data_IF_418271246837
#
_entry.id   IF_418271246837
#
_cell.length_a   1.000
_cell.length_b   1.000
_cell.length_c   1.000
_cell.angle_alpha   90.00
_cell.angle_beta   90.00
_cell.angle_gamma   90.00
#
_symmetry.space_group_name_H-M   'P 1'
#
loop_
_entity.id
_entity.type
_entity.pdbx_description
1 polymer ?
#
# COMPACT_ATOMS: atom_id res chain seq x y z
N UNK A 1 18.21 4.81 20.30
CA UNK A 1 18.44 3.41 19.88
C UNK A 1 16.73 3.14 19.90
N UNK A 2 16.14 3.85 18.69
CA UNK A 2 14.76 3.60 18.64
C UNK A 2 14.32 2.55 18.81
N UNK A 3 12.67 2.16 19.11
CA UNK A 3 11.56 1.50 20.22
C UNK A 3 11.36 0.50 18.85
N UNK A 4 11.88 0.70 17.51
CA UNK A 4 12.14 -0.42 16.43
C UNK A 4 13.26 -1.00 16.52
N UNK A 5 14.33 -0.74 16.90
CA UNK A 5 15.97 -1.81 16.97
C UNK A 5 15.23 -2.98 17.91
N UNK A 6 14.55 -2.39 18.96
CA UNK A 6 14.89 -3.74 20.70
C UNK A 6 13.34 -4.45 19.84
N UNK A 7 11.94 -4.11 19.12
CA UNK A 7 11.34 -5.14 18.24
C UNK A 7 11.93 -5.85 17.78
N UNK A 8 13.09 -5.51 16.51
CA UNK A 8 13.04 -6.29 15.50
C UNK A 8 14.48 -6.99 16.53
N UNK A 9 15.42 -6.34 17.44
CA UNK A 9 16.39 -7.25 17.92
C UNK A 9 15.78 -8.57 18.57
N UNK A 10 14.88 -8.85 18.83
CA UNK A 10 13.93 -9.79 19.52
C UNK A 10 13.36 -11.09 18.04
N UNK A 11 13.56 -10.93 16.96
CA UNK A 11 13.12 -11.62 15.84
C UNK A 11 13.78 -12.52 16.12
N UNK A 12 15.32 -12.29 16.60
CA UNK A 12 16.49 -13.68 16.63
C UNK A 12 16.44 -14.61 17.76
N UNK A 13 15.85 -15.63 17.29
CA UNK A 13 16.00 -16.95 17.89
C UNK A 13 15.45 -18.38 17.10
N UNK A 14 16.36 -18.75 16.10
CA UNK A 14 16.60 -20.15 15.28
C UNK A 14 15.68 -20.36 13.77
N UNK A 15 16.54 -20.05 13.07
CA UNK A 15 15.71 -20.17 11.46
C UNK A 15 15.04 -19.30 10.24
N UNK A 16 13.55 -19.01 10.68
CA UNK A 16 13.12 -17.91 10.35
C UNK A 16 14.26 -16.64 9.63
N UNK A 17 14.72 -15.95 10.99
CA UNK A 17 15.37 -15.01 11.46
C UNK A 17 16.82 -14.56 10.63
N UNK A 18 17.35 -15.96 9.87
CA UNK A 18 18.64 -15.44 9.26
C UNK A 18 18.17 -14.89 7.47
N UNK A 19 17.02 -16.07 6.91
CA UNK A 19 16.42 -15.39 5.75
C UNK A 19 15.46 -13.86 6.14
N UNK A 20 14.83 -13.72 6.84
CA UNK A 20 13.50 -12.93 7.22
C UNK A 20 14.51 -11.86 7.85
N UNK A 21 15.03 -11.59 8.31
CA UNK A 21 16.14 -10.82 9.43
C UNK A 21 17.02 -9.75 8.49
N UNK A 22 18.03 -10.69 7.83
CA UNK A 22 18.69 -10.04 7.01
C UNK A 22 17.94 -9.47 5.52
N UNK A 23 16.89 -10.03 5.22
CA UNK A 23 15.45 -9.26 4.41
C UNK A 23 15.05 -7.90 4.75
N UNK A 24 14.90 -7.72 6.36
CA UNK A 24 14.14 -6.71 7.13
C UNK A 24 15.12 -5.49 7.17
N UNK A 25 16.41 -6.27 7.43
CA UNK A 25 17.54 -5.18 7.44
C UNK A 25 17.93 -4.36 6.45
N UNK A 26 17.71 -5.00 5.13
CA UNK A 26 17.56 -4.48 3.65
C UNK A 26 16.70 -3.29 3.18
N UNK A 27 15.49 -3.61 3.88
CA UNK A 27 14.10 -2.65 3.69
C UNK A 27 14.20 -1.44 4.62
N UNK A 28 14.81 -1.64 5.59
CA UNK A 28 14.81 -0.48 6.68
C UNK A 28 15.73 0.45 6.33
N UNK A 29 17.01 -0.09 5.35
CA UNK A 29 18.15 0.52 4.92
C UNK A 29 16.98 1.23 3.56
N UNK A 30 15.90 0.87 2.45
CA UNK A 30 15.79 1.07 1.88
C UNK A 30 14.60 2.64 1.67
N UNK A 31 14.99 3.71 1.54
CA UNK A 31 14.33 4.78 2.12
C UNK A 31 13.23 5.31 0.82
N UNK A 32 12.82 3.86 -0.57
CA UNK A 32 11.80 4.00 -1.21
C UNK A 32 10.73 4.13 -1.34
N UNK A 33 10.19 3.28 -0.21
CA UNK A 33 8.57 2.83 0.18
C UNK A 33 8.06 3.83 0.74
N UNK A 34 7.19 4.03 0.23
CA UNK A 34 6.05 5.26 0.48
C UNK A 34 4.78 4.71 1.57
N UNK A 35 5.41 4.50 3.18
CA UNK A 35 4.54 4.51 4.12
C UNK A 35 3.10 5.28 4.15
N UNK A 36 2.60 4.19 5.23
CA UNK A 36 0.92 5.00 4.80
C UNK A 36 0.17 5.37 6.25
N UNK A 37 1.37 4.67 7.38
CA UNK A 37 1.16 5.06 8.59
C UNK A 37 1.08 6.25 9.48
N UNK A 38 1.37 7.11 9.19
CA UNK A 38 1.62 8.81 9.74
C UNK A 38 0.33 9.25 9.32
N UNK A 39 -0.44 8.53 7.93
CA UNK A 39 -1.62 8.97 7.73
C UNK A 39 -2.70 8.81 8.55
N UNK A 40 -2.54 7.55 8.98
CA UNK A 40 -3.81 6.31 9.54
C UNK A 40 -3.36 6.62 10.78
N UNK A 41 -2.34 7.30 11.53
CA UNK A 41 -2.06 7.74 12.77
C UNK A 41 -2.85 8.83 13.20
N UNK A 42 -2.84 10.13 12.02
CA UNK A 42 -3.44 11.07 12.04
C UNK A 42 -4.82 11.46 12.30
N UNK A 43 -5.32 10.76 11.38
CA UNK A 43 -6.78 10.16 11.98
C UNK A 43 -7.19 10.20 12.95
N UNK A 44 -6.33 8.54 13.24
CA UNK A 44 -7.09 8.35 14.60
C UNK A 44 -6.85 9.37 15.97
N UNK A 45 -5.94 10.38 15.74
CA UNK A 45 -5.50 11.52 16.64
C UNK A 45 -6.66 12.44 16.33
N UNK A 46 -7.60 12.30 15.21
CA UNK A 46 -8.34 13.39 15.03
C UNK A 46 -9.94 12.61 15.49
N UNK A 47 -9.69 11.36 15.13
CA UNK A 47 -10.82 10.67 16.14
C UNK A 47 -10.65 10.22 17.66
N UNK A 48 -9.51 11.10 18.40
CA UNK A 48 -9.21 11.39 19.89
C UNK A 48 -8.81 10.01 20.35
N UNK A 49 -8.69 9.05 19.37
CA UNK A 49 -8.22 7.56 20.44
C UNK A 49 -6.95 8.17 21.08
N UNK A 50 -6.87 7.31 21.95
CA UNK A 50 -5.46 7.34 22.96
C UNK A 50 -4.48 7.26 22.80
N UNK A 51 -3.29 8.13 23.69
CA UNK A 51 -2.27 7.99 23.28
C UNK A 51 -1.64 6.28 23.31
N UNK A 52 -1.79 5.54 24.32
CA UNK A 52 -1.32 4.34 23.86
C UNK A 52 -1.60 3.39 23.12
N UNK A 53 -3.59 3.25 22.82
CA UNK A 53 -4.05 2.66 21.86
C UNK A 53 -3.21 3.19 20.81
N UNK A 54 -2.78 4.10 20.57
CA UNK A 54 -2.28 5.04 19.07
C UNK A 54 -0.90 4.46 18.99
N UNK A 55 0.40 4.31 19.98
CA UNK A 55 1.62 3.41 20.01
C UNK A 55 1.23 2.25 19.51
N UNK A 56 0.36 1.64 20.07
CA UNK A 56 -0.12 -0.14 19.41
C UNK A 56 -0.44 -0.23 18.28
N UNK A 57 -1.47 0.33 17.85
CA UNK A 57 -1.56 0.85 16.45
C UNK A 57 -0.21 0.78 15.26
N UNK A 58 0.37 1.73 15.88
CA UNK A 58 1.42 2.58 14.89
C UNK A 58 2.70 0.90 15.01
N UNK A 59 2.87 0.53 16.03
CA UNK A 59 3.65 -0.88 16.11
C UNK A 59 3.19 -2.20 15.27
N UNK A 60 1.93 -2.31 15.23
CA UNK A 60 1.05 -3.53 14.73
C UNK A 60 1.26 -2.63 12.52
N UNK A 61 1.05 -1.71 12.62
CA UNK A 61 1.23 -1.01 11.06
C UNK A 61 2.25 -0.82 10.35
N UNK A 62 3.75 -1.14 11.84
CA UNK A 62 5.16 -0.78 11.02
C UNK A 62 5.72 -2.40 10.95
N UNK A 63 4.80 -3.70 11.31
CA UNK A 63 5.03 -4.86 10.98
C UNK A 63 4.38 -5.38 9.95
N UNK A 64 3.18 -5.10 9.54
CA UNK A 64 2.58 -5.29 8.51
C UNK A 64 3.54 -4.78 7.17
N UNK A 65 3.63 -3.10 7.29
CA UNK A 65 4.25 -2.79 5.77
C UNK A 65 5.47 -3.11 6.19
N UNK A 66 6.36 -3.78 6.73
CA UNK A 66 7.73 -4.52 6.86
C UNK A 66 7.55 -5.53 6.18
N UNK A 67 6.80 -6.42 6.97
CA UNK A 67 6.33 -7.81 6.23
C UNK A 67 5.90 -7.58 4.52
N UNK A 68 5.04 -6.87 4.53
CA UNK A 68 4.34 -6.14 2.74
C UNK A 68 5.67 -5.80 1.67
N UNK A 69 6.78 -5.15 2.13
CA UNK A 69 7.52 -4.43 1.70
C UNK A 69 8.68 -5.49 1.60
N UNK A 70 8.74 -6.55 2.55
CA UNK A 70 10.00 -7.98 2.11
C UNK A 70 9.61 -8.91 1.10
N UNK A 71 8.17 -9.06 1.19
CA UNK A 71 7.81 -10.22 0.17
C UNK A 71 7.98 -9.60 -1.23
N UNK A 72 7.50 -7.82 -1.55
CA UNK A 72 7.39 -7.28 -2.43
C UNK A 72 9.16 -7.62 -3.33
N UNK A 73 9.85 -6.65 -2.70
CA UNK A 73 11.03 -6.72 -2.92
C UNK A 73 11.63 -7.96 -2.80
N UNK A 74 11.62 -8.97 -2.12
CA UNK A 74 12.36 -10.23 -2.62
C UNK A 74 11.62 -11.27 -3.70
N UNK A 75 10.58 -11.27 -3.74
CA UNK A 75 9.62 -12.30 -4.48
C UNK A 75 9.64 -10.92 -6.30
N UNK A 76 10.14 -9.90 -6.22
CA UNK A 76 10.51 -8.91 -7.51
C UNK A 76 11.64 -9.25 -7.76
N UNK A 77 12.99 -9.42 -7.04
CA UNK A 77 14.19 -9.39 -7.28
C UNK A 77 14.21 -10.85 -8.11
N UNK A 78 13.68 -11.95 -7.00
CA UNK A 78 14.04 -13.03 -7.87
C UNK A 78 13.16 -13.42 -8.64
N UNK A 79 12.08 -13.00 -9.38
CA UNK A 79 11.29 -13.58 -10.48
C UNK A 79 11.01 -12.48 -11.49
N UNK A 80 11.47 -11.49 -11.64
CA UNK A 80 11.54 -10.16 -12.44
C UNK A 80 12.10 -10.90 -13.83
N UNK A 81 12.89 -11.77 -14.01
CA UNK A 81 13.54 -12.33 -15.23
C UNK A 81 12.19 -12.99 -15.83
N UNK A 82 10.98 -13.42 -15.85
CA UNK A 82 9.93 -14.09 -16.59
C UNK A 82 8.46 -13.65 -16.47
N UNK A 83 7.99 -13.06 -17.82
CA UNK A 83 6.97 -12.18 -18.22
C UNK A 83 4.82 -13.34 -17.77
N UNK A 84 5.98 -14.24 -18.12
CA UNK A 84 4.77 -15.47 -18.08
C UNK A 84 4.64 -15.99 -16.54
N UNK A 85 5.39 -15.65 -15.66
CA UNK A 85 5.41 -15.83 -14.12
C UNK A 85 4.90 -14.46 -13.56
N UNK A 86 4.22 -13.40 -13.97
CA UNK A 86 3.46 -12.73 -13.27
C UNK A 86 2.59 -13.04 -12.36
N UNK A 87 1.62 -13.83 -12.79
CA UNK A 87 0.32 -14.18 -11.90
C UNK A 87 1.03 -15.10 -10.55
N UNK A 88 1.89 -15.86 -11.21
CA UNK A 88 2.30 -16.74 -10.18
C UNK A 88 3.30 -16.18 -8.92
N UNK A 89 4.15 -14.84 -9.46
CA UNK A 89 4.79 -14.08 -8.74
C UNK A 89 3.84 -13.34 -7.35
N UNK A 90 2.67 -13.11 -8.08
CA UNK A 90 1.42 -12.22 -7.28
C UNK A 90 0.63 -13.43 -5.72
N UNK A 91 0.73 -14.40 -6.96
CA UNK A 91 0.21 -15.74 -5.93
C UNK A 91 1.31 -15.82 -4.52
N UNK A 92 2.65 -15.69 -5.06
CA UNK A 92 3.72 -16.16 -4.48
C UNK A 92 3.56 -15.30 -3.44
N UNK A 93 3.85 -13.43 -3.32
CA UNK A 93 3.47 -12.78 -2.69
C UNK A 93 2.51 -12.89 -1.83
N UNK A 94 1.49 -12.77 -2.52
CA UNK A 94 -0.14 -13.43 -1.38
C UNK A 94 0.25 -14.37 -0.01
N UNK A 95 0.65 -15.11 -0.78
CA UNK A 95 0.94 -16.59 0.25
C UNK A 95 1.73 -16.40 1.05
N UNK A 96 2.93 -15.84 0.36
CA UNK A 96 4.35 -15.54 1.72
C UNK A 96 3.77 -13.98 2.56
N UNK A 97 2.90 -13.61 1.93
CA UNK A 97 2.54 -12.36 2.86
C UNK A 97 1.62 -12.99 4.49
N UNK A 98 1.11 -13.38 4.02
CA UNK A 98 0.01 -14.53 4.74
C UNK A 98 0.85 -15.55 5.67
N UNK A 99 1.68 -16.18 5.48
CA UNK A 99 2.16 -17.32 6.34
C UNK A 99 3.08 -16.53 6.87
N UNK A 100 4.09 -15.71 6.50
CA UNK A 100 4.92 -14.57 7.42
C UNK A 100 4.55 -13.87 8.72
N UNK A 101 3.16 -13.24 7.92
CA UNK A 101 2.37 -12.13 8.95
C UNK A 101 1.66 -13.01 10.05
N UNK A 102 0.86 -14.06 9.68
CA UNK A 102 0.99 -15.12 11.01
C UNK A 102 2.03 -15.59 12.00
N UNK A 103 2.67 -16.30 10.78
CA UNK A 103 4.08 -16.30 11.89
C UNK A 103 4.44 -15.27 12.66
N UNK A 104 5.05 -14.59 11.90
CA UNK A 104 5.02 -12.55 12.77
C UNK A 104 4.44 -12.27 13.70
N UNK A 105 2.72 -12.65 13.80
CA UNK A 105 2.23 -12.15 14.62
C UNK A 105 1.82 -13.00 15.69
N UNK A 106 1.62 -14.09 15.42
CA UNK A 106 2.01 -15.61 16.59
C UNK A 106 3.13 -15.11 17.60
N UNK A 107 4.37 -15.05 17.04
CA UNK A 107 5.31 -15.05 17.53
C UNK A 107 5.59 -13.71 18.34
N UNK A 108 5.27 -12.35 17.70
CA UNK A 108 5.46 -11.59 18.61
C UNK A 108 4.49 -11.26 19.28
N UNK A 109 3.56 -11.25 19.40
CA UNK A 109 2.27 -10.96 20.37
C UNK A 109 2.03 -11.53 21.06
N UNK A 110 2.07 -13.21 20.95
CA UNK A 110 2.11 -13.91 21.94
C UNK A 110 2.92 -14.31 22.58
N UNK A 111 4.42 -14.24 22.97
CA UNK A 111 5.33 -15.01 23.00
C UNK A 111 5.74 -14.65 24.55
N UNK A 112 5.65 -14.92 26.15
CA UNK A 112 5.91 -14.30 26.88
C UNK A 112 7.05 -13.65 27.54
N UNK A 113 7.97 -13.87 26.29
CA UNK A 113 9.44 -13.31 26.16
C UNK A 113 9.44 -11.95 25.41
N UNK A 114 8.43 -11.72 24.44
CA UNK A 114 8.58 -10.54 23.54
C UNK A 114 8.31 -9.56 24.28
N UNK A 115 9.45 -8.35 23.83
CA UNK A 115 8.38 -6.76 24.59
C UNK A 115 6.94 -6.49 23.61
N UNK A 116 6.48 -6.87 22.29
CA UNK A 116 5.61 -6.50 22.03
C UNK A 116 4.36 -6.79 22.56
N UNK A 117 4.44 -8.57 23.02
CA UNK A 117 3.48 -9.33 23.55
C UNK A 117 3.12 -8.96 24.79
N UNK A 118 3.77 -8.33 25.68
CA UNK A 118 3.78 -7.39 27.20
C UNK A 118 3.36 -6.27 27.41
N UNK A 119 3.13 -5.39 26.22
CA UNK A 119 2.52 -4.34 25.28
C UNK A 119 1.13 -4.32 24.96
N UNK A 120 1.56 -5.36 24.34
CA UNK A 120 -0.32 -5.11 23.22
C UNK A 120 -1.31 -6.61 23.98
N UNK A 121 -0.35 -7.24 24.45
CA UNK A 121 -1.57 -8.92 25.05
C UNK A 121 -2.16 -9.43 24.30
N UNK A 122 -2.18 -10.53 24.31
CA UNK A 122 -2.89 -11.68 24.17
C UNK A 122 -3.15 -12.52 22.57
N UNK A 123 -3.52 -13.96 23.04
CA UNK A 123 -3.66 -14.48 21.84
C UNK A 123 -5.28 -14.32 20.74
N UNK A 124 -6.10 -13.71 21.88
CA UNK A 124 -7.42 -13.59 21.66
C UNK A 124 -7.56 -12.16 20.43
N UNK A 125 -6.29 -11.20 20.77
CA UNK A 125 -6.02 -10.05 19.79
C UNK A 125 -5.59 -10.64 18.35
N UNK A 126 -4.52 -11.10 18.82
CA UNK A 126 -3.80 -12.12 17.19
C UNK A 126 -4.97 -12.51 16.49
N UNK A 127 -5.91 -13.36 17.19
CA UNK A 127 -6.77 -14.10 16.13
C UNK A 127 -7.59 -12.82 15.45
N UNK A 128 -8.27 -12.27 16.21
CA UNK A 128 -8.76 -10.45 15.65
C UNK A 128 -8.29 -9.89 14.76
N UNK A 129 -6.85 -10.26 14.62
CA UNK A 129 -6.44 -9.18 13.70
C UNK A 129 -5.79 -9.91 12.34
N UNK A 130 -5.64 -11.40 12.83
CA UNK A 130 -5.72 -12.39 11.12
C UNK A 130 -6.43 -12.14 10.66
N UNK A 131 -7.95 -12.30 11.85
CA UNK A 131 -9.12 -12.80 11.38
C UNK A 131 -9.87 -11.05 10.61
N UNK A 132 -9.24 -10.06 10.80
CA UNK A 132 -9.14 -9.12 9.87
C UNK A 132 -8.99 -8.90 8.96
N UNK A 133 -7.16 -9.14 8.40
CA UNK A 133 -6.63 -9.39 7.52
C UNK A 133 -7.00 -10.05 6.28
N UNK A 134 -7.35 -11.49 7.19
CA UNK A 134 -8.28 -12.66 6.10
C UNK A 134 -9.50 -11.64 5.20
N UNK A 135 -10.70 -10.80 5.89
CA UNK A 135 -11.44 -10.74 5.21
C UNK A 135 -11.10 -9.28 4.31
N UNK A 136 -10.16 -8.44 4.50
CA UNK A 136 -10.02 -8.22 3.72
C UNK A 136 -8.93 -8.14 2.18
N UNK A 137 -8.40 -9.74 2.46
CA UNK A 137 -6.90 -10.15 1.04
C UNK A 137 -8.22 -10.34 0.39
N UNK A 138 -9.26 -10.45 0.04
CA UNK A 138 -10.11 -10.70 -1.32
C UNK A 138 -9.34 -9.41 -2.48
N UNK A 139 -9.36 -8.16 -1.69
CA UNK A 139 -9.39 -7.45 -2.16
C UNK A 139 -7.79 -7.41 -2.82
N UNK A 140 -6.71 -7.92 -2.07
CA UNK A 140 -5.30 -7.93 -2.97
C UNK A 140 -5.21 -9.06 -4.02
N UNK A 141 -6.13 -10.37 -3.51
CA UNK A 141 -6.08 -11.37 -4.92
C UNK A 141 -6.53 -11.04 -6.14
N UNK A 142 -7.11 -10.00 -5.90
CA UNK A 142 -8.23 -9.56 -7.50
C UNK A 142 -7.56 -8.68 -8.05
N UNK A 143 -6.73 -7.98 -7.57
CA UNK A 143 -5.67 -6.76 -8.08
C UNK A 143 -4.84 -7.28 -9.66
N UNK A 144 -3.83 -7.64 -9.67
CA UNK A 144 -3.15 -8.40 -10.69
C UNK A 144 -3.90 -8.43 -11.94
N UNK A 145 -5.04 -9.55 -11.67
CA UNK A 145 -6.12 -9.83 -12.88
C UNK A 145 -7.05 -8.43 -13.13
N UNK A 146 -7.39 -7.61 -12.02
CA UNK A 146 -8.54 -6.86 -12.56
C UNK A 146 -7.03 -5.69 -13.29
N UNK A 147 -6.48 -5.08 -13.02
CA UNK A 147 -5.46 -4.43 -13.96
C UNK A 147 -5.05 -4.53 -15.38
N UNK A 148 -4.92 -6.48 -15.39
CA UNK A 148 -4.59 -6.44 -16.48
C UNK A 148 -5.79 -6.78 -17.62
N UNK A 149 -6.86 -6.72 -17.12
CA UNK A 149 -8.37 -6.42 -17.82
C UNK A 149 -8.55 -4.82 -18.33
N UNK A 150 -8.13 -4.11 -17.06
CA UNK A 150 -8.27 -2.72 -17.57
C UNK A 150 -7.40 -2.41 -18.21
N UNK A 151 -6.16 -2.63 -18.34
CA UNK A 151 -5.48 -2.82 -19.34
C UNK A 151 -6.23 -2.89 -20.64
N UNK A 152 -6.52 -4.26 -21.02
CA UNK A 152 -7.15 -4.64 -22.31
C UNK A 152 -7.81 -3.78 -23.01
N UNK A 153 -8.89 -2.79 -21.73
CA UNK A 153 -9.91 -2.37 -22.15
C UNK A 153 -9.71 -0.81 -22.23
N UNK A 154 -8.57 0.00 -21.92
CA UNK A 154 -7.92 0.77 -22.15
C UNK A 154 -7.37 1.15 -23.39
N UNK A 155 -6.30 -0.49 -23.79
CA UNK A 155 -6.36 -0.09 -25.26
C UNK A 155 -7.22 -0.20 -26.31
N UNK A 156 -7.99 -1.00 -26.06
CA UNK A 156 -9.82 -0.76 -27.31
C UNK A 156 -10.30 -0.35 -27.21
N UNK A 157 -10.52 1.18 -26.04
CA UNK A 157 -11.47 1.95 -25.65
C UNK A 157 -11.11 3.53 -26.88
N UNK A 158 -12.20 3.79 -27.05
CA UNK A 158 -11.86 5.18 -28.60
C UNK A 158 -12.34 6.15 -27.47
N UNK A 159 -13.16 6.12 -26.89
CA UNK A 159 -13.67 7.33 -26.20
C UNK A 159 -12.78 7.96 -24.73
N UNK A 160 -12.14 8.77 -25.07
CA UNK A 160 -11.52 9.66 -23.86
C UNK A 160 -11.84 9.83 -22.32
N UNK A 161 -13.44 9.95 -22.56
CA UNK A 161 -13.57 10.00 -21.42
C UNK A 161 -13.97 8.42 -20.61
N UNK A 162 -13.94 7.64 -21.07
CA UNK A 162 -13.94 6.04 -20.61
C UNK A 162 -12.60 6.03 -20.32
N UNK A 163 -12.01 6.21 -21.08
CA UNK A 163 -10.20 6.13 -20.93
C UNK A 163 -9.91 6.40 -19.74
N UNK A 164 -10.02 7.99 -18.98
CA UNK A 164 -10.01 8.58 -18.00
C UNK A 164 -10.36 7.73 -16.98
N UNK A 165 -11.66 7.32 -16.95
CA UNK A 165 -12.21 6.66 -15.77
C UNK A 165 -11.71 5.00 -15.50
N UNK A 166 -11.27 4.42 -16.69
CA UNK A 166 -10.39 3.45 -16.96
C UNK A 166 -9.24 2.93 -15.94
N UNK A 167 -8.29 4.36 -16.38
CA UNK A 167 -7.18 4.89 -15.79
C UNK A 167 -7.28 5.19 -14.47
N UNK A 168 -8.06 6.07 -14.16
CA UNK A 168 -8.52 5.92 -12.29
C UNK A 168 -9.27 5.04 -11.92
N UNK A 169 -10.03 3.66 -12.33
CA UNK A 169 -10.42 2.60 -11.62
C UNK A 169 -8.89 1.64 -11.48
N UNK A 170 -8.03 1.63 -12.28
CA UNK A 170 -6.68 0.85 -12.25
C UNK A 170 -6.10 1.90 -11.39
N UNK A 171 -5.92 2.61 -11.21
CA UNK A 171 -5.39 3.10 -9.62
C UNK A 171 -6.51 2.94 -8.27
N UNK A 172 -7.37 3.50 -8.39
CA UNK A 172 -7.88 3.31 -7.35
C UNK A 172 -7.95 1.39 -6.78
N UNK A 173 -7.95 0.68 -8.10
CA UNK A 173 -7.86 -1.10 -7.29
C UNK A 173 -6.60 -0.87 -6.92
N UNK A 174 -5.04 -0.68 -7.54
CA UNK A 174 -4.02 -0.99 -6.62
C UNK A 174 -4.18 -0.02 -5.32
N UNK A 175 -5.02 1.02 -4.83
CA UNK A 175 -5.08 1.29 -3.49
C UNK A 175 -6.25 0.55 -2.82
N UNK A 176 -6.10 -0.61 -3.47
CA UNK A 176 -6.98 -1.74 -2.64
C UNK A 176 -6.40 -2.47 -1.47
N UNK A 177 -4.92 -2.27 -1.65
CA UNK A 177 -3.67 -2.87 -0.40
C UNK A 177 -3.84 -1.79 0.80
N UNK A 178 -4.66 -1.00 0.44
CA UNK A 178 -5.26 -0.16 2.16
C UNK A 178 -5.37 -0.41 3.13
N UNK A 179 -6.87 -1.59 2.21
CA UNK A 179 -7.99 -2.14 2.84
C UNK A 179 -7.00 -2.92 4.20
N UNK A 180 -6.38 -3.49 4.09
CA UNK A 180 -5.70 -4.43 5.00
C UNK A 180 -4.94 -3.37 5.97
N UNK A 181 -4.17 -2.46 5.89
CA UNK A 181 -3.97 -2.24 6.92
C UNK A 181 -5.17 -1.05 7.82
N UNK A 182 -6.00 -0.61 6.88
CA UNK A 182 -6.97 -0.19 7.88
C UNK A 182 -8.14 -0.70 8.07
N UNK A 183 -8.38 -2.33 7.89
CA UNK A 183 -9.20 -3.08 8.46
C UNK A 183 -8.89 -3.89 9.78
N UNK A 184 -6.87 -3.94 9.71
CA UNK A 184 -6.29 -3.91 11.05
C UNK A 184 -6.46 -2.70 12.44
N UNK A 185 -6.52 -1.67 11.40
CA UNK A 185 -6.83 -0.36 12.49
C UNK A 185 -8.76 -0.54 12.68
N UNK A 186 -9.06 -1.15 12.34
CA UNK A 186 -10.78 -1.38 12.51
C UNK A 186 -10.74 -2.15 13.77
N UNK A 187 -9.95 -3.32 13.80
CA UNK A 187 -10.12 -4.37 14.83
C UNK A 187 -9.58 -4.12 15.71
N UNK A 188 -8.63 -2.95 16.09
CA UNK A 188 -7.60 -2.60 17.34
C UNK A 188 -8.20 -1.37 17.92
N UNK A 189 -8.99 -0.79 16.87
CA UNK A 189 -9.59 0.86 17.75
C UNK A 189 -11.15 0.06 18.22
N UNK A 190 -11.48 -0.61 17.26
CA UNK A 190 -13.24 -0.54 17.59
C UNK A 190 -13.90 0.32 16.85
N UNK A 191 -13.61 0.99 15.54
CA UNK A 191 -14.22 2.09 15.26
C UNK A 191 -13.74 1.83 13.77
N UNK A 192 -15.28 2.17 12.93
CA UNK A 192 -15.18 1.89 11.55
C UNK A 192 -14.73 3.43 10.69
N UNK A 193 -13.45 3.07 10.06
CA UNK A 193 -13.00 4.15 8.87
C UNK A 193 -13.84 4.63 7.49
N UNK A 194 -13.88 5.70 7.03
CA UNK A 194 -14.19 5.49 5.82
C UNK A 194 -13.38 6.01 5.05
N UNK A 195 -12.92 4.54 4.74
CA UNK A 195 -11.78 3.91 3.84
C UNK A 195 -11.57 5.00 2.36
N UNK A 196 -12.59 5.79 1.71
CA UNK A 196 -12.46 6.20 0.52
C UNK A 196 -11.70 7.15 0.75
N UNK A 197 -11.47 7.94 1.09
CA UNK A 197 -10.57 9.64 1.60
C UNK A 197 -9.02 8.56 1.26
N UNK A 198 -8.60 7.69 2.32
CA UNK A 198 -7.33 6.94 2.19
C UNK A 198 -6.87 6.06 0.84
N UNK A 199 -7.84 5.78 0.12
CA UNK A 199 -7.83 5.11 -1.14
C UNK A 199 -7.87 6.11 -2.59
N UNK A 200 -8.14 7.23 -2.27
CA UNK A 200 -8.17 8.74 -3.61
C UNK A 200 -6.84 8.89 -3.03
N UNK A 201 -6.33 9.20 -1.97
CA UNK A 201 -5.05 9.96 -1.59
C UNK A 201 -3.70 8.69 -1.94
N UNK A 202 -4.05 7.24 -1.64
CA UNK A 202 -3.19 6.58 -2.20
C UNK A 202 -3.02 6.45 -3.88
N UNK A 203 -3.97 6.65 -4.21
CA UNK A 203 -4.03 6.30 -5.83
C UNK A 203 -3.24 7.24 -6.59
N UNK A 204 -3.52 8.74 -5.83
CA UNK A 204 -2.52 9.96 -6.29
C UNK A 204 -1.00 9.69 -5.70
N UNK A 205 -0.52 9.29 -5.14
CA UNK A 205 0.80 8.68 -4.81
C UNK A 205 1.47 7.80 -5.36
N UNK A 206 0.12 6.68 -5.87
CA UNK A 206 0.88 5.47 -6.86
C UNK A 206 1.04 6.54 -8.23
N UNK A 207 0.14 7.66 -8.64
CA UNK A 207 0.31 8.02 -9.95
C UNK A 207 1.60 8.83 -10.11
N UNK A 208 1.87 9.60 -8.97
CA UNK A 208 3.26 10.01 -8.54
C UNK A 208 4.32 9.46 -9.13
N UNK A 209 4.70 7.89 -8.22
CA UNK A 209 5.39 6.96 -8.26
C UNK A 209 5.38 6.90 -9.38
N UNK A 210 4.32 6.22 -10.39
CA UNK A 210 4.26 5.56 -11.43
C UNK A 210 5.12 6.52 -12.49
N UNK A 211 5.25 8.34 -12.42
CA UNK A 211 6.12 8.86 -13.11
C UNK A 211 7.50 9.02 -12.62
N UNK A 212 7.49 9.19 -11.14
CA UNK A 212 8.90 9.17 -10.62
C UNK A 212 9.65 8.23 -11.53
N UNK A 213 9.07 6.27 -11.07
CA UNK A 213 10.06 5.55 -11.88
C UNK A 213 10.14 5.68 -13.54
N UNK A 214 9.30 6.44 -14.20
CA UNK A 214 9.26 7.03 -15.73
C UNK A 214 11.14 7.97 -15.66
N UNK A 215 10.98 8.89 -14.72
CA UNK A 215 12.25 9.39 -14.72
C UNK A 215 13.54 8.71 -14.45
N UNK A 216 13.25 8.45 -13.78
CA UNK A 216 14.74 6.74 -13.44
C UNK A 216 14.83 6.03 -14.34
N UNK A 217 14.43 6.14 -15.82
CA UNK A 217 14.51 5.26 -16.56
C UNK A 217 14.34 3.43 -16.27
N UNK A 218 13.24 3.29 -15.08
CA UNK A 218 12.97 1.94 -14.41
C UNK A 218 11.67 1.84 -15.38
N UNK A 219 11.96 1.24 -16.61
CA UNK A 219 10.63 0.63 -18.10
C UNK A 219 9.87 -0.10 -17.56
N UNK A 220 10.04 -1.48 -16.16
CA UNK A 220 9.74 -2.54 -16.08
C UNK A 220 8.32 -2.96 -15.68
N UNK A 221 7.58 -2.17 -15.12
CA UNK A 221 6.44 -1.92 -14.30
C UNK A 221 4.98 -1.92 -15.46
N UNK A 222 4.43 -3.51 -15.28
CA UNK A 222 3.54 -3.50 -16.48
C UNK A 222 2.30 -2.82 -16.19
N UNK A 223 1.83 -2.41 -14.68
CA UNK A 223 0.93 -1.80 -14.50
C UNK A 223 0.85 -0.24 -13.80
N UNK A 224 1.99 0.45 -14.40
CA UNK A 224 2.49 1.42 -14.18
C UNK A 224 1.29 2.52 -15.43
N UNK A 225 0.75 3.40 -14.94
CA UNK A 225 -0.45 4.01 -15.64
C UNK A 225 0.57 5.26 -16.94
N UNK A 226 1.63 5.37 -16.75
CA UNK A 226 2.04 6.33 -17.51
C UNK A 226 2.16 5.36 -19.00
N UNK A 227 2.74 4.02 -18.51
CA UNK A 227 3.09 2.92 -19.79
C UNK A 227 2.08 2.62 -20.64
N UNK A 228 1.31 2.09 -19.42
CA UNK A 228 -0.06 1.81 -20.02
C UNK A 228 -1.05 3.22 -21.49
N UNK A 229 -1.04 4.17 -21.31
CA UNK A 229 -1.51 5.72 -21.46
C UNK A 229 -0.32 5.44 -22.98
N UNK A 230 1.08 5.12 -22.27
CA UNK A 230 1.95 5.54 -24.12
C UNK A 230 1.56 4.22 -24.99
N UNK A 231 1.74 3.20 -24.38
CA UNK A 231 0.94 2.32 -25.54
C UNK A 231 0.35 2.87 -26.38
N UNK A 232 -0.97 2.88 -25.89
CA UNK A 232 -2.41 3.52 -26.52
C UNK A 232 -2.15 4.25 -27.24
N UNK A 233 -1.54 6.02 -26.81
CA UNK A 233 -1.20 6.77 -27.48
C UNK A 233 -0.49 7.36 -28.09
N UNK A 234 0.72 6.52 -27.83
CA UNK A 234 2.17 6.35 -29.09
C UNK A 234 2.81 8.42 -29.17
N UNK A 235 2.32 8.47 -27.80
CA UNK A 235 2.66 10.11 -27.74
C UNK A 235 2.17 11.14 -26.19
N UNK A 236 3.77 11.51 -25.95
CA UNK A 236 4.05 11.71 -24.67
C UNK A 236 3.09 13.33 -24.11
N UNK A 237 2.87 13.81 -24.82
CA UNK A 237 2.14 15.00 -24.32
C UNK A 237 0.24 14.34 -24.29
N UNK A 238 -0.05 13.97 -25.05
CA UNK A 238 -1.33 13.40 -24.88
C UNK A 238 -1.66 12.85 -23.29
N UNK A 239 -0.49 11.56 -23.29
CA UNK A 239 -0.33 11.09 -21.93
C UNK A 239 -0.49 12.08 -20.93
N UNK A 240 0.31 12.87 -20.58
CA UNK A 240 0.50 13.78 -19.63
C UNK A 240 -0.67 14.95 -19.49
N UNK A 241 -1.48 15.14 -20.47
CA UNK A 241 -2.78 15.44 -20.55
C UNK A 241 -4.00 14.48 -20.19
N UNK A 242 -3.92 13.47 -20.37
CA UNK A 242 -4.61 12.44 -20.19
C UNK A 242 -4.55 11.87 -18.28
N UNK A 243 -3.27 12.07 -17.95
CA UNK A 243 -3.10 12.16 -16.47
C UNK A 243 -3.63 12.90 -15.78
N UNK A 244 -2.99 14.90 -16.41
CA UNK A 244 -3.47 15.71 -15.55
C UNK A 244 -4.92 15.67 -15.36
N UNK A 245 -6.15 15.06 -16.73
CA UNK A 245 -7.66 14.67 -16.48
C UNK A 245 -7.61 13.70 -15.83
N UNK A 246 -7.37 12.67 -15.42
CA UNK A 246 -6.85 11.69 -14.28
C UNK A 246 -7.39 11.99 -12.74
N UNK A 247 -5.84 13.02 -12.54
CA UNK A 247 -6.06 13.29 -11.19
C UNK A 247 -6.79 14.59 -11.25
N UNK A 248 -7.82 15.51 -11.54
CA UNK A 248 -8.95 16.34 -11.81
C UNK A 248 -9.53 15.51 -11.61
N UNK A 249 -10.35 14.12 -11.58
CA UNK A 249 -11.21 13.35 -11.48
C UNK A 249 -11.32 12.85 -10.09
N UNK A 250 -9.72 12.66 -9.70
CA UNK A 250 -9.41 11.99 -8.30
C UNK A 250 -9.89 13.46 -7.41
N UNK A 251 -9.42 14.48 -7.44
CA UNK A 251 -9.66 15.37 -6.78
C UNK A 251 -10.90 16.17 -6.77
N UNK A 252 -11.79 15.81 -7.62
CA UNK A 252 -13.13 15.70 -7.77
C UNK A 252 -13.59 15.25 -6.41
N UNK A 253 -13.45 13.38 -6.77
CA UNK A 253 -14.35 12.77 -5.95
C UNK A 253 -13.57 12.65 -4.43
N UNK A 254 -12.52 13.43 -3.99
CA UNK A 254 -11.59 13.32 -3.13
C UNK A 254 -12.77 13.96 -2.24
N UNK A 255 -12.90 15.68 -2.51
CA UNK A 255 -13.75 16.88 -2.01
C UNK A 255 -15.17 16.34 -1.42
N UNK A 256 -15.59 15.37 -2.60
CA UNK A 256 -17.12 14.75 -2.17
C UNK A 256 -17.17 13.58 -0.76
N UNK A 257 -16.13 12.87 -1.18
CA UNK A 257 -15.78 11.95 0.04
C UNK A 257 -15.14 12.13 1.55
N UNK A 258 -14.80 13.10 1.87
CA UNK A 258 -14.09 13.75 2.90
C UNK A 258 -14.94 13.71 4.30
N UNK A 259 -14.58 13.78 5.19
CA UNK A 259 -15.10 14.46 6.25
C UNK A 259 -14.52 14.81 7.26
N UNK A 260 -14.91 15.08 8.54
CA UNK A 260 -14.28 16.23 9.37
C UNK A 260 -13.06 15.46 10.35
N UNK A 261 -12.49 14.39 10.50
CA UNK A 261 -11.60 13.43 10.82
C UNK A 261 -10.73 13.17 9.45
N UNK A 262 -11.43 13.28 8.24
CA UNK A 262 -9.87 13.04 7.13
C UNK A 262 -9.67 14.46 6.24
N UNK A 263 -10.02 15.75 6.96
CA UNK A 263 -9.94 17.17 6.17
C UNK A 263 -8.68 17.55 6.35
N UNK A 264 -7.74 17.14 6.95
CA UNK A 264 -6.30 16.96 6.84
C UNK A 264 -5.64 16.37 5.39
N UNK A 265 -6.36 15.07 5.08
CA UNK A 265 -5.89 14.39 3.78
C UNK A 265 -6.34 15.39 2.59
N UNK A 266 -7.22 16.67 2.81
CA UNK A 266 -7.04 17.58 1.21
C UNK A 266 -5.86 18.08 1.32
N UNK A 267 -5.16 19.04 2.56
CA UNK A 267 -4.28 19.29 2.27
C UNK A 267 -2.59 18.60 2.00
N UNK A 268 -3.03 16.99 2.33
CA UNK A 268 -1.79 16.32 1.81
C UNK A 268 -2.69 15.99 0.44
N UNK A 269 -3.46 15.57 -0.08
CA UNK A 269 -3.52 15.07 -1.24
C UNK A 269 -3.24 16.49 -2.35
N UNK A 270 -3.40 18.24 -1.69
CA UNK A 270 -2.93 19.06 -2.52
C UNK A 270 -1.59 19.33 -2.75
N UNK A 271 -1.08 19.15 -2.23
CA UNK A 271 0.99 18.93 -1.97
C UNK A 271 1.02 18.11 -2.87
N UNK A 272 0.46 16.84 -3.00
CA UNK A 272 0.51 15.60 -3.93
C UNK A 272 0.51 15.73 -5.02
N UNK A 273 -0.99 16.58 -5.40
CA UNK A 273 -1.43 17.14 -6.66
C UNK A 273 0.28 18.07 -7.14
N UNK A 274 0.06 19.22 -6.28
CA UNK A 274 1.46 20.07 -6.93
C UNK A 274 2.75 19.23 -7.49
N UNK A 275 3.05 18.24 -6.98
CA UNK A 275 4.20 17.02 -6.97
C UNK A 275 4.13 16.55 -8.04
N UNK A 276 2.98 15.48 -8.18
CA UNK A 276 2.32 15.11 -9.80
C UNK A 276 2.36 15.98 -11.12
N UNK A 277 1.55 17.19 -10.96
CA UNK A 277 2.22 18.29 -11.52
C UNK A 277 3.58 18.78 -12.40
N UNK A 278 4.48 18.93 -11.50
CA UNK A 278 6.04 18.91 -12.09
C UNK A 278 6.75 18.29 -11.91
N UNK A 279 5.85 16.86 -11.94
CA UNK A 279 6.45 15.76 -12.82
C UNK A 279 5.92 15.60 -13.99
N UNK A 280 4.95 16.26 -14.52
CA UNK A 280 4.42 15.80 -15.62
C UNK A 280 5.13 17.13 -16.48
N UNK A 281 5.87 17.77 -16.35
CA UNK A 281 6.43 18.94 -17.40
C UNK A 281 5.23 20.15 -17.96
N UNK A 282 4.45 20.38 -17.32
CA UNK A 282 3.27 21.19 -17.33
C UNK A 282 4.11 22.57 -16.88
#
# INVERSE_FOLDING_TARGET
MELNEIVFSQIRKKYLEKIVGESFKEILENENHTSQIETILMYLKNRKVCEELLKDVSLILKLEELIFWTIDDVVDREFQKNSKLTYYNEIVKFVSFILLLEAVFKYQLTHKKNFVAKIIGKPLLVEKLLFSIYENLPALIYIPHKEKLIEKMIEKETNEKEVIKLAFKNQWNRSQNLQIYLGTVESLVGIKINKKPFMLFRSLQLIREDLEEIKKDKKNKTNNIFNILMKKYKNRKTVEKTISKIIDEIKKDFKKGTDKNTEFLIKKAENEYKRVCRLLTI
#
